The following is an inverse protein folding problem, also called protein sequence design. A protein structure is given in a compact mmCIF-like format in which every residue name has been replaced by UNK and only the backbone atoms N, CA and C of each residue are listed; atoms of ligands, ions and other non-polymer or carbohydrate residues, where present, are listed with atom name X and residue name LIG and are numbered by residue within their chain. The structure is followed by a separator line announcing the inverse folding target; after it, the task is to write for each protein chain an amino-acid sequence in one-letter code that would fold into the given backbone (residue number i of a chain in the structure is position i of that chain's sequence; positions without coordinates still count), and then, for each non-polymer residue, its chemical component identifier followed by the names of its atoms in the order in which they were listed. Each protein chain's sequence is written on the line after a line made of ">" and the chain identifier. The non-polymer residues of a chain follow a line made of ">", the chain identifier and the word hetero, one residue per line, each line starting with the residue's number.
data_IF_316628016849
#
_entry.id   IF_316628016849
#
_cell.length_a   1.000
_cell.length_b   1.000
_cell.length_c   1.000
_cell.angle_alpha   90.00
_cell.angle_beta   90.00
_cell.angle_gamma   90.00
#
_symmetry.space_group_name_H-M   'P 1'
#
loop_
_entity.id
_entity.type
_entity.pdbx_description
1 polymer ?
#
# COMPACT_ATOMS: atom_id res chain seq x y z
N UNK A 1 -15.32 10.29 19.21
CA UNK A 1 -15.65 8.74 18.30
C UNK A 1 -14.74 7.84 18.54
N UNK A 2 -14.44 6.95 18.43
CA UNK A 2 -13.37 6.24 17.52
C UNK A 2 -13.55 6.24 16.04
N UNK A 3 -12.15 6.78 15.35
CA UNK A 3 -12.68 6.76 13.94
C UNK A 3 -11.72 5.62 13.47
N UNK A 4 -11.65 5.01 12.64
CA UNK A 4 -11.04 3.82 11.89
C UNK A 4 -10.67 3.89 10.05
N UNK A 5 -9.63 4.53 9.93
CA UNK A 5 -9.43 4.93 8.40
C UNK A 5 -9.09 3.74 8.02
N UNK A 6 -9.69 3.36 6.96
CA UNK A 6 -9.47 2.27 5.83
C UNK A 6 -9.60 2.51 4.45
N UNK A 7 -9.18 1.61 3.34
CA UNK A 7 -9.52 2.23 2.11
C UNK A 7 -9.63 0.44 1.88
N UNK A 8 -10.67 0.53 0.77
CA UNK A 8 -10.60 -0.60 -0.22
C UNK A 8 -10.21 -0.10 -1.98
N UNK A 9 -9.66 -1.01 -2.49
CA UNK A 9 -9.23 -1.36 -3.91
C UNK A 9 -9.89 -2.11 -4.63
N UNK A 10 -10.50 -1.77 -5.66
CA UNK A 10 -11.85 -2.23 -6.55
C UNK A 10 -10.81 -2.24 -8.24
N UNK A 11 -10.52 -3.52 -8.17
CA UNK A 11 -9.66 -4.21 -9.28
C UNK A 11 -10.35 -3.63 -10.64
N UNK A 12 -9.60 -3.71 -11.43
CA UNK A 12 -10.37 -3.21 -13.14
C UNK A 12 -11.37 -3.74 -13.38
N UNK A 13 -11.08 -5.15 -13.67
CA UNK A 13 -12.45 -6.36 -13.80
C UNK A 13 -13.20 -6.22 -12.54
N UNK A 14 -13.26 -5.43 -11.07
CA UNK A 14 -14.56 -5.38 -10.16
C UNK A 14 -14.98 -4.26 -11.04
N UNK A 15 -14.71 -3.37 -11.39
CA UNK A 15 -15.36 -1.79 -11.63
C UNK A 15 -16.63 -1.64 -12.32
N UNK A 16 -16.84 -3.02 -13.49
CA UNK A 16 -18.50 -2.86 -13.80
C UNK A 16 -19.80 -3.35 -13.07
N UNK A 17 -18.93 -2.97 -11.43
CA UNK A 17 -19.75 -3.13 -10.40
C UNK A 17 -19.72 -1.93 -9.22
N UNK A 18 -19.02 -0.93 -10.01
CA UNK A 18 -18.31 0.49 -9.00
C UNK A 18 -19.51 1.44 -8.42
N UNK A 19 -20.46 1.66 -9.05
CA UNK A 19 -21.85 2.43 -9.00
C UNK A 19 -22.55 1.91 -7.71
N UNK A 20 -22.36 0.35 -7.83
CA UNK A 20 -23.21 -0.52 -6.77
C UNK A 20 -22.34 -0.08 -5.49
N UNK A 21 -21.00 -0.72 -5.60
CA UNK A 21 -20.15 -0.65 -4.24
C UNK A 21 -20.06 1.05 -3.83
N UNK A 22 -19.85 2.06 -4.84
CA UNK A 22 -19.94 3.20 -3.86
C UNK A 22 -21.16 3.53 -3.21
N UNK A 23 -22.05 3.37 -3.73
CA UNK A 23 -23.09 3.76 -3.10
C UNK A 23 -23.74 3.04 -2.09
N UNK A 24 -23.36 1.82 -1.72
CA UNK A 24 -22.92 1.06 -0.42
C UNK A 24 -22.03 1.84 0.31
N UNK A 25 -20.80 1.87 0.01
CA UNK A 25 -20.06 2.56 0.79
C UNK A 25 -20.60 4.27 1.58
N UNK A 26 -20.90 4.77 0.26
CA UNK A 26 -21.53 6.22 1.07
C UNK A 26 -22.15 5.51 1.75
N UNK A 27 -23.29 4.81 2.31
CA UNK A 27 -24.23 4.65 3.01
C UNK A 27 -23.80 4.11 4.56
N UNK A 28 -22.56 3.66 4.46
CA UNK A 28 -22.02 2.91 5.78
C UNK A 28 -20.92 3.73 6.19
N UNK A 29 -20.28 4.58 5.25
CA UNK A 29 -18.60 4.83 5.32
C UNK A 29 -18.34 6.21 4.70
N UNK A 30 -18.07 7.07 5.59
CA UNK A 30 -17.27 8.66 5.25
C UNK A 30 -16.31 8.30 4.16
N UNK A 31 -16.63 8.94 2.71
CA UNK A 31 -15.60 8.83 1.46
C UNK A 31 -14.56 9.33 2.03
N UNK A 32 -13.62 9.98 2.22
CA UNK A 32 -12.35 10.60 2.78
C UNK A 32 -11.87 11.32 1.11
N UNK A 33 -11.54 10.28 0.60
CA UNK A 33 -10.77 10.26 -0.82
C UNK A 33 -11.26 9.60 -2.07
N UNK A 34 -11.22 9.04 -3.09
CA UNK A 34 -10.65 8.11 -4.44
C UNK A 34 -10.12 8.48 -5.03
N UNK A 35 -8.90 7.59 -5.42
CA UNK A 35 -8.00 7.91 -6.20
C UNK A 35 -8.25 6.21 -7.59
N UNK A 36 -7.71 6.79 -8.84
CA UNK A 36 -8.28 6.12 -9.90
C UNK A 36 -6.74 5.99 -10.25
N UNK A 37 -6.51 4.74 -10.52
CA UNK A 37 -4.53 4.43 -10.56
C UNK A 37 -4.05 3.50 -11.42
N UNK A 38 -3.94 4.13 -12.36
CA UNK A 38 -3.26 3.03 -13.62
C UNK A 38 -1.74 3.01 -13.69
N UNK A 39 -1.15 1.01 -13.66
CA UNK A 39 0.25 1.19 -13.14
C UNK A 39 0.50 1.17 -15.13
N UNK A 40 1.46 0.72 -15.02
CA UNK A 40 2.46 0.96 -16.43
C UNK A 40 2.35 -1.19 -16.56
N UNK A 41 1.59 -1.26 -17.87
CA UNK A 41 1.59 -2.60 -17.98
C UNK A 41 2.38 -4.03 -17.55
N UNK A 42 3.53 -3.73 -17.95
CA UNK A 42 4.93 -3.95 -18.14
C UNK A 42 4.94 -4.75 -16.81
N UNK A 43 5.13 -3.47 -16.12
CA UNK A 43 5.13 -3.60 -14.08
C UNK A 43 4.22 -4.06 -13.36
N UNK A 44 2.91 -4.08 -13.89
CA UNK A 44 1.74 -5.04 -12.94
C UNK A 44 2.19 -6.13 -12.33
N UNK A 45 2.44 -7.00 -12.84
CA UNK A 45 3.02 -8.35 -11.97
C UNK A 45 4.24 -7.90 -10.88
N UNK A 46 4.98 -7.21 -11.44
CA UNK A 46 6.03 -6.29 -10.56
C UNK A 46 5.39 -6.02 -9.01
N UNK A 47 4.21 -4.78 -9.61
CA UNK A 47 3.53 -4.25 -8.65
C UNK A 47 2.82 -5.22 -7.78
N UNK A 48 2.27 -6.37 -8.73
CA UNK A 48 1.08 -7.14 -7.84
C UNK A 48 1.91 -7.91 -7.05
N UNK A 49 2.67 -8.41 -7.06
CA UNK A 49 3.93 -9.29 -6.06
C UNK A 49 4.44 -8.15 -5.55
N UNK A 50 4.94 -7.41 -5.54
CA UNK A 50 5.42 -6.42 -4.09
C UNK A 50 3.70 -5.42 -3.08
N UNK A 51 2.92 -5.75 -3.88
CA UNK A 51 1.78 -4.89 -3.02
C UNK A 51 1.57 -6.28 -2.07
N UNK A 52 1.04 -7.42 -2.30
CA UNK A 52 0.85 -8.52 -1.89
C UNK A 52 1.85 -9.79 -0.93
N UNK A 53 3.00 -9.04 -1.68
CA UNK A 53 4.46 -9.99 -0.77
C UNK A 53 3.60 -11.05 -0.69
N UNK A 54 4.18 -11.83 0.39
CA UNK A 54 4.42 -13.13 0.50
C UNK A 54 2.58 -13.68 0.72
N UNK A 55 1.29 -12.94 0.45
CA UNK A 55 0.39 -13.41 0.56
C UNK A 55 -0.14 -13.82 -1.19
N UNK A 56 0.35 -13.50 -1.73
CA UNK A 56 0.18 -13.55 -2.92
C UNK A 56 0.56 -14.98 -3.17
N UNK A 57 -0.61 -15.92 -3.56
CA UNK A 57 -0.01 -17.43 -3.99
C UNK A 57 0.67 -17.95 -5.39
N UNK A 58 0.31 -16.69 -6.49
CA UNK A 58 0.67 -16.66 -7.47
C UNK A 58 -0.20 -15.66 -8.53
N UNK A 59 1.00 -14.59 -8.91
CA UNK A 59 0.81 -13.19 -9.69
C UNK A 59 0.25 -13.44 -10.62
N UNK A 60 0.36 -14.53 -11.28
CA UNK A 60 -0.17 -14.58 -12.87
C UNK A 60 -1.82 -15.02 -12.89
N UNK A 61 -2.54 -15.62 -11.60
CA UNK A 61 -3.76 -15.82 -11.31
C UNK A 61 -4.23 -14.68 -10.88
N UNK A 62 -3.72 -14.03 -9.83
CA UNK A 62 -4.00 -12.58 -9.52
C UNK A 62 -4.07 -11.39 -10.52
N UNK A 63 -3.56 -11.53 -11.27
CA UNK A 63 -3.31 -10.45 -12.03
C UNK A 63 -4.52 -10.99 -13.49
N UNK A 64 -4.82 -11.89 -14.05
CA UNK A 64 -5.87 -12.32 -14.46
C UNK A 64 -7.41 -11.90 -13.71
N UNK A 65 -7.46 -12.54 -12.51
CA UNK A 65 -8.65 -11.95 -11.53
C UNK A 65 -8.40 -10.46 -11.66
N UNK A 66 -7.75 -9.72 -10.93
CA UNK A 66 -7.97 -7.90 -11.07
C UNK A 66 -8.22 -7.38 -12.13
N UNK A 67 -7.58 -8.15 -13.44
CA UNK A 67 -7.48 -6.91 -14.90
C UNK A 67 -6.55 -5.75 -14.61
N UNK A 68 -5.91 -5.31 -15.74
CA UNK A 68 -4.76 -4.59 -15.81
C UNK A 68 -5.42 -3.04 -16.64
N UNK A 69 -5.92 -2.63 -16.59
CA UNK A 69 -6.93 -1.88 -16.57
C UNK A 69 -6.33 -0.41 -15.17
N UNK A 70 -7.25 0.45 -15.33
CA UNK A 70 -7.18 1.08 -14.36
C UNK A 70 -8.18 0.93 -12.96
N UNK A 71 -7.32 0.99 -11.49
CA UNK A 71 -8.45 0.52 -10.62
C UNK A 71 -8.80 1.60 -9.83
N UNK A 72 -9.43 1.71 -8.86
CA UNK A 72 -9.96 2.49 -8.07
C UNK A 72 -9.74 2.22 -6.63
N UNK A 73 -9.10 2.96 -6.02
CA UNK A 73 -8.78 3.10 -4.66
C UNK A 73 -9.54 3.79 -3.58
N UNK A 74 -10.58 3.38 -2.63
CA UNK A 74 -11.54 4.11 -2.14
C UNK A 74 -11.01 4.23 -0.52
N UNK A 75 -10.74 5.43 -0.13
CA UNK A 75 -10.09 5.85 1.13
C UNK A 75 -11.42 6.06 1.84
N UNK A 76 -11.90 5.76 3.14
CA UNK A 76 -12.82 5.85 3.92
C UNK A 76 -12.38 5.66 5.34
N UNK A 77 -13.51 6.69 6.44
CA UNK A 77 -13.19 7.01 7.88
C UNK A 77 -14.74 6.08 8.20
N UNK A 78 -14.72 5.06 9.01
CA UNK A 78 -15.39 4.64 9.56
C UNK A 78 -15.67 5.42 10.86
N UNK A 79 -16.73 5.96 11.14
CA UNK A 79 -17.31 6.63 12.07
C UNK A 79 -17.69 6.24 13.25
N UNK A 80 -17.93 4.78 13.47
CA UNK A 80 -18.69 4.20 14.32
C UNK A 80 -17.90 2.74 14.17
N UNK A 81 -16.41 2.30 14.58
CA UNK A 81 -16.50 1.12 13.89
C UNK A 81 -16.24 -0.44 15.17
N UNK A 82 -16.24 -0.80 14.47
CA UNK A 82 -16.62 -2.48 15.61
C UNK A 82 -15.41 -3.16 15.44
N UNK A 83 -14.94 -2.88 17.05
CA UNK A 83 -13.45 -3.23 16.81
C UNK A 83 -13.82 -4.78 17.68
N UNK A 84 -12.92 -5.49 17.13
CA UNK A 84 -12.43 -6.95 17.79
C UNK A 84 -11.42 -7.51 17.40
N UNK A 85 -10.12 -8.04 18.13
CA UNK A 85 -8.91 -8.11 18.25
C UNK A 85 -8.27 -7.44 17.13
N UNK A 86 -8.15 -6.26 17.39
CA UNK A 86 -7.49 -4.73 16.38
C UNK A 86 -8.42 -5.12 15.32
N UNK A 87 -9.72 -5.39 14.85
CA UNK A 87 -9.99 -6.07 12.98
C UNK A 87 -11.15 -5.09 13.58
N UNK A 88 -11.06 -4.34 12.37
CA UNK A 88 -13.14 -3.85 12.09
C UNK A 88 -13.73 -4.45 11.50
N UNK A 89 -14.70 -4.73 12.01
CA UNK A 89 -15.91 -5.49 11.64
C UNK A 89 -16.68 -5.48 10.35
N UNK A 90 -17.07 -4.18 10.72
CA UNK A 90 -17.57 -3.21 9.23
C UNK A 90 -16.92 -3.09 8.11
N UNK A 91 -15.80 -2.98 7.99
CA UNK A 91 -14.84 -3.28 6.88
C UNK A 91 -14.53 -4.82 6.69
N UNK A 92 -14.61 -5.74 7.45
CA UNK A 92 -14.64 -7.32 7.18
C UNK A 92 -16.00 -7.38 6.20
N UNK A 93 -16.63 -6.82 6.50
CA UNK A 93 -18.65 -7.69 6.52
C UNK A 93 -18.97 -6.71 5.15
N UNK A 94 -18.53 -5.31 4.95
CA UNK A 94 -18.52 -4.35 3.94
C UNK A 94 -17.65 -5.41 2.28
N UNK A 95 -16.15 -5.74 2.91
CA UNK A 95 -15.27 -6.29 1.91
C UNK A 95 -16.33 -8.24 1.32
N UNK A 96 -16.68 -8.59 2.23
CA UNK A 96 -17.09 -9.47 1.87
C UNK A 96 -18.64 -9.47 1.58
N UNK A 97 -19.57 -8.37 1.45
CA UNK A 97 -20.38 -8.18 0.66
C UNK A 97 -20.33 -7.55 -0.65
N UNK A 98 -19.05 -7.00 -0.80
CA UNK A 98 -18.80 -6.85 -2.20
C UNK A 98 -18.06 -7.68 -2.88
N UNK A 99 -17.90 -8.38 -2.62
CA UNK A 99 -17.38 -9.84 -3.18
C UNK A 99 -18.12 -10.73 -3.54
N UNK A 100 -19.07 -10.68 -3.32
CA UNK A 100 -20.77 -11.35 -2.91
C UNK A 100 -21.30 -10.83 -4.58
N UNK A 101 -21.36 -8.96 -4.25
CA UNK A 101 -22.11 -8.05 -5.60
C UNK A 101 -21.74 -8.70 -6.89
N UNK A 102 -19.77 -8.60 -6.75
CA UNK A 102 -18.81 -8.92 -7.80
C UNK A 102 -19.60 -10.08 -8.48
N UNK A 103 -19.26 -11.29 -7.69
CA UNK A 103 -19.22 -12.72 -7.97
C UNK A 103 -17.31 -12.77 -7.82
N UNK A 104 -17.11 -12.46 -7.37
CA UNK A 104 -15.31 -12.15 -7.57
C UNK A 104 -14.67 -11.56 -6.21
N UNK A 105 -13.00 -12.30 -6.29
CA UNK A 105 -12.35 -11.38 -5.28
C UNK A 105 -11.78 -10.53 -5.88
N UNK A 106 -12.13 -9.47 -7.09
CA UNK A 106 -12.02 -8.18 -7.37
C UNK A 106 -12.05 -6.85 -6.54
N UNK A 107 -12.30 -7.07 -5.59
CA UNK A 107 -12.28 -5.76 -3.97
C UNK A 107 -10.87 -6.75 -3.21
N UNK A 108 -10.00 -5.65 -2.74
CA UNK A 108 -9.38 -5.85 -1.90
C UNK A 108 -9.62 -4.96 -0.37
N UNK A 109 -9.18 -4.98 1.44
CA UNK A 109 -9.48 -4.64 2.00
C UNK A 109 -8.44 -4.92 3.15
N UNK A 110 -7.74 -4.10 3.99
CA UNK A 110 -6.94 -5.22 4.76
C UNK A 110 -7.94 -5.29 5.85
N UNK A 111 -7.69 -6.31 7.00
CA UNK A 111 -7.99 -6.59 7.94
C UNK A 111 -8.25 -5.72 9.59
N UNK A 112 -6.93 -5.18 9.69
CA UNK A 112 -5.87 -4.14 10.52
C UNK A 112 -5.99 -3.06 9.84
N UNK A 113 -5.80 -1.86 10.62
CA UNK A 113 -5.70 -0.31 10.35
C UNK A 113 -3.98 -0.52 9.68
N UNK A 114 -3.40 -0.76 9.96
CA UNK A 114 -1.96 -0.67 9.41
C UNK A 114 -1.82 -1.29 8.46
N UNK A 115 -2.43 -2.35 7.99
CA UNK A 115 -2.71 -2.08 6.66
C UNK A 115 -3.26 -1.47 5.60
N UNK A 116 -3.93 -0.83 6.28
CA UNK A 116 -4.87 0.14 5.41
C UNK A 116 -3.51 1.09 5.36
N UNK A 117 -3.24 1.83 6.21
CA UNK A 117 -1.69 2.82 5.84
C UNK A 117 -1.07 2.35 5.08
N UNK A 118 -0.17 1.04 5.56
CA UNK A 118 0.17 0.73 4.31
C UNK A 118 -0.16 0.49 2.71
N UNK A 119 -0.99 -0.13 2.60
CA UNK A 119 -1.83 0.46 1.53
C UNK A 119 -1.74 1.62 0.91
N UNK A 120 -2.10 2.22 1.33
CA UNK A 120 -2.22 4.07 1.11
C UNK A 120 -1.25 4.24 0.94
N UNK A 121 0.00 4.77 1.30
CA UNK A 121 1.24 4.92 1.16
C UNK A 121 2.22 4.00 0.59
N UNK A 122 1.75 3.09 -0.46
CA UNK A 122 2.18 2.52 -1.18
C UNK A 122 1.96 2.46 -2.40
N UNK A 123 0.66 2.75 -2.19
CA UNK A 123 -0.15 3.38 -4.03
C UNK A 123 -0.09 4.25 -4.16
N UNK A 124 0.18 5.30 -2.95
CA UNK A 124 -0.14 6.50 -3.51
C UNK A 124 1.35 7.80 -3.08
N UNK A 125 2.13 6.81 -1.72
CA UNK A 125 3.20 8.39 -2.11
C UNK A 125 2.69 8.74 -0.27
N UNK A 126 1.58 8.53 -0.14
CA UNK A 126 0.52 9.30 1.30
C UNK A 126 -0.02 8.98 2.63
N UNK A 127 0.33 9.18 3.57
CA UNK A 127 -0.41 8.54 4.74
C UNK A 127 -1.24 9.51 4.56
N UNK A 128 -2.29 9.03 5.99
CA UNK A 128 -3.50 9.46 6.60
C UNK A 128 -3.37 10.82 6.90
N UNK A 129 -2.47 11.45 7.50
CA UNK A 129 -1.89 12.94 7.65
C UNK A 129 -1.65 14.21 6.36
N UNK A 130 -1.19 13.56 5.07
CA UNK A 130 -1.32 14.36 4.26
C UNK A 130 -2.85 14.34 3.27
N UNK A 131 -3.22 13.20 3.95
CA UNK A 131 -4.59 12.98 3.14
C UNK A 131 -5.93 14.15 3.73
N UNK A 132 -5.23 13.83 5.04
CA UNK A 132 -7.24 14.67 6.14
C UNK A 132 -6.36 16.54 5.73
N UNK A 133 -4.62 16.90 5.51
CA UNK A 133 -4.28 18.54 5.70
C UNK A 133 -4.56 18.62 4.32
N UNK A 134 -4.71 17.96 3.21
CA UNK A 134 -4.81 18.10 1.52
C UNK A 134 -6.69 18.70 1.76
N UNK A 135 -6.91 18.13 2.76
CA UNK A 135 -8.99 18.43 3.04
C UNK A 135 -9.50 20.25 2.88
N UNK A 136 -9.47 20.52 1.54
CA UNK A 136 -9.96 21.88 1.25
C UNK A 136 -11.66 21.70 0.90
N UNK A 137 -12.02 20.73 0.39
CA UNK A 137 -13.82 20.14 0.31
C UNK A 137 -13.69 18.91 -0.30
N UNK A 138 -14.84 18.70 0.00
CA UNK A 138 -15.10 17.13 -0.55
C UNK A 138 -14.62 16.90 -2.09
N UNK A 139 -13.72 16.44 -2.53
CA UNK A 139 -13.55 15.77 -4.03
C UNK A 139 -14.31 14.46 -4.15
N UNK A 140 -15.65 15.11 -5.08
CA UNK A 140 -16.66 13.86 -5.43
C UNK A 140 -16.09 13.36 -6.87
N UNK A 141 -14.92 13.31 -7.22
CA UNK A 141 -14.55 12.46 -8.45
C UNK A 141 -13.12 12.07 -7.91
N UNK A 142 -12.49 11.16 -8.18
CA UNK A 142 -11.40 10.02 -8.11
C UNK A 142 -10.33 11.01 -8.92
N UNK A 143 -9.30 11.07 -8.11
CA UNK A 143 -7.83 11.80 -8.46
C UNK A 143 -7.50 10.94 -9.90
N UNK A 144 -6.79 10.89 -10.79
CA UNK A 144 -6.52 10.07 -11.71
C UNK A 144 -4.96 10.24 -11.37
N UNK A 145 -3.97 8.85 -11.19
CA UNK A 145 -2.51 8.59 -10.81
C UNK A 145 -2.22 7.70 -11.80
N UNK A 146 -1.16 8.57 -12.59
CA UNK A 146 -0.55 7.44 -13.60
C UNK A 146 1.07 7.20 -12.95
N UNK A 147 0.69 6.54 -12.20
CA UNK A 147 1.95 5.85 -11.38
C UNK A 147 1.92 4.25 -10.90
N UNK A 148 3.38 3.47 -10.70
CA UNK A 148 3.31 2.22 -10.29
C UNK A 148 3.29 2.46 -8.68
N UNK A 149 3.83 1.21 -8.09
CA UNK A 149 3.70 1.64 -6.49
C UNK A 149 4.86 2.10 -6.53
N UNK A 150 5.41 3.01 -5.39
CA UNK A 150 6.45 3.82 -4.70
C UNK A 150 7.62 2.71 -4.55
N UNK A 151 8.99 3.09 -5.64
CA UNK A 151 10.05 2.59 -5.38
C UNK A 151 9.80 1.77 -7.08
N UNK A 152 8.91 1.31 -7.63
CA UNK A 152 9.12 0.33 -8.82
C UNK A 152 9.42 1.95 -10.22
N UNK A 153 9.93 0.99 -11.19
CA UNK A 153 10.76 0.38 -11.10
C UNK A 153 12.25 0.83 -10.20
N UNK A 154 12.20 1.76 -9.87
CA UNK A 154 13.18 2.79 -8.91
C UNK A 154 12.95 3.57 -8.35
N UNK A 155 13.16 4.28 -7.01
CA UNK A 155 13.10 5.59 -6.50
C UNK A 155 13.11 6.73 -7.54
N UNK A 156 12.61 7.48 -7.45
CA UNK A 156 12.56 9.06 -8.66
C UNK A 156 14.48 9.35 -7.89
N UNK A 157 14.78 9.39 -6.65
CA UNK A 157 15.93 10.03 -6.04
C UNK A 157 16.01 9.68 -5.05
N UNK A 158 16.86 10.51 -4.07
CA UNK A 158 17.06 10.41 -2.69
C UNK A 158 15.91 10.97 -1.60
N UNK A 159 15.76 12.00 -2.13
CA UNK A 159 14.74 12.84 -1.75
C UNK A 159 13.55 12.23 -1.77
N UNK A 160 12.99 11.40 -2.83
CA UNK A 160 11.32 11.09 -2.55
C UNK A 160 11.37 9.66 -1.88
N UNK A 161 12.78 9.35 -1.76
CA UNK A 161 13.19 7.94 -0.95
C UNK A 161 13.15 8.42 0.31
N UNK A 162 13.80 9.26 0.75
CA UNK A 162 13.91 9.34 2.48
C UNK A 162 12.47 10.37 2.70
N UNK A 163 11.67 10.82 1.57
CA UNK A 163 10.27 11.31 2.19
C UNK A 163 9.46 10.26 2.48
N UNK A 164 9.50 8.82 1.56
CA UNK A 164 8.98 8.13 1.90
C UNK A 164 8.76 7.14 2.95
N UNK A 165 10.43 6.96 3.17
CA UNK A 165 11.01 6.56 4.53
C UNK A 165 10.33 7.30 5.86
N UNK A 166 10.51 8.74 5.98
CA UNK A 166 9.67 9.23 7.08
C UNK A 166 8.69 9.23 7.47
N UNK A 167 7.59 8.23 6.62
CA UNK A 167 6.29 7.88 6.56
C UNK A 167 6.21 6.63 7.29
N UNK A 168 7.05 5.38 7.08
CA UNK A 168 6.96 4.30 8.12
C UNK A 168 6.85 4.24 9.22
N UNK A 169 6.27 3.44 9.69
CA UNK A 169 6.30 3.37 10.95
C UNK A 169 7.20 2.57 11.63
N UNK A 170 7.98 2.72 13.13
CA UNK A 170 9.62 2.14 13.64
C UNK A 170 10.26 1.71 12.36
N UNK A 171 10.85 2.68 11.97
CA UNK A 171 12.08 3.02 11.15
C UNK A 171 12.63 4.42 11.51
N UNK A 172 14.06 3.82 11.79
CA UNK A 172 15.04 4.59 11.88
C UNK A 172 16.36 5.02 10.74
N UNK A 173 16.29 5.82 10.65
CA UNK A 173 17.41 5.94 9.25
C UNK A 173 18.40 6.79 9.46
N UNK A 174 19.85 6.22 9.06
CA UNK A 174 21.16 7.46 9.43
C UNK A 174 21.61 7.03 8.66
N UNK A 175 22.64 7.70 7.80
CA UNK A 175 24.01 8.15 6.76
C UNK A 175 25.01 8.43 7.22
N UNK A 176 25.88 7.61 6.93
CA UNK A 176 27.37 8.14 7.03
C UNK A 176 28.34 8.12 5.84
N UNK A 177 29.11 9.05 5.59
CA UNK A 177 30.16 9.40 4.49
C UNK A 177 30.16 7.92 3.67
N UNK A 178 30.04 6.51 4.36
CA UNK A 178 30.17 5.35 3.62
C UNK A 178 29.16 4.21 3.80
N UNK A 179 28.36 4.48 4.07
CA UNK A 179 26.91 3.91 4.49
C UNK A 179 25.74 3.96 5.10
N UNK A 180 24.57 3.60 4.64
CA UNK A 180 23.02 4.22 4.31
C UNK A 180 22.98 2.52 5.52
N UNK A 181 22.25 3.40 6.28
CA UNK A 181 21.45 1.97 7.54
C UNK A 181 20.34 2.60 8.11
N UNK A 182 19.36 1.47 7.91
CA UNK A 182 17.78 1.51 8.63
C UNK A 182 17.89 0.55 9.64
N UNK A 183 17.78 0.89 10.41
CA UNK A 183 16.79 -0.08 11.98
C UNK A 183 15.69 -0.07 11.57
N UNK A 184 14.57 -1.23 11.88
CA UNK A 184 13.29 -1.65 11.34
C UNK A 184 12.72 -3.20 12.15
N UNK A 185 11.57 -2.85 12.72
CA UNK A 185 10.83 -3.92 13.60
C UNK A 185 10.49 -5.25 12.60
N UNK A 186 10.64 -5.07 11.60
CA UNK A 186 10.50 -6.17 9.74
C UNK A 186 11.26 -5.59 9.40
N UNK A 187 12.26 -6.33 9.02
CA UNK A 187 13.16 -6.31 8.03
C UNK A 187 12.38 -6.87 6.53
N UNK A 188 11.39 -7.78 6.65
CA UNK A 188 10.76 -8.73 5.77
C UNK A 188 10.22 -7.43 5.06
N UNK A 189 8.92 -6.69 5.43
CA UNK A 189 8.42 -5.95 5.58
C UNK A 189 8.90 -4.59 4.80
N UNK A 190 10.07 -4.00 5.60
CA UNK A 190 10.75 -2.83 4.99
C UNK A 190 11.61 -3.02 3.74
N UNK A 191 11.89 -4.24 3.59
CA UNK A 191 12.91 -4.52 2.05
C UNK A 191 11.72 -4.40 1.15
N UNK A 192 10.80 -4.97 1.12
CA UNK A 192 9.52 -5.40 0.45
C UNK A 192 8.79 -3.64 -0.03
N UNK A 193 8.57 -3.22 0.89
CA UNK A 193 8.21 -1.59 0.81
C UNK A 193 9.13 -0.75 0.04
N UNK A 194 10.67 -0.82 0.27
CA UNK A 194 11.87 0.08 -0.37
C UNK A 194 12.57 -0.38 -1.25
N UNK A 195 11.49 -1.47 -1.80
CA UNK A 195 11.70 -2.06 -3.33
C UNK A 195 13.42 -2.93 -3.54
N UNK A 196 13.58 -3.21 -1.87
CA UNK A 196 15.35 -3.62 -1.29
C UNK A 196 15.51 -5.01 -2.31
N UNK A 197 16.44 -4.95 -2.56
CA UNK A 197 16.75 -6.50 -3.44
C UNK A 197 18.54 -7.07 -2.39
N UNK A 198 18.66 -8.59 -2.10
CA UNK A 198 19.25 -8.42 -1.05
C UNK A 198 20.21 -9.03 -2.65
N UNK A 199 21.75 -8.95 -2.26
CA UNK A 199 23.08 -9.31 -2.84
C UNK A 199 22.88 -10.81 -2.93
N UNK A 200 23.11 -11.49 -3.97
CA UNK A 200 23.31 -13.10 -4.27
C UNK A 200 24.72 -12.88 -4.16
N UNK A 201 25.71 -14.03 -3.00
CA UNK A 201 26.96 -13.79 -2.13
C UNK A 201 27.26 -13.33 -1.42
N UNK A 202 26.76 -12.33 -0.91
CA UNK A 202 26.67 -11.64 0.41
C UNK A 202 27.02 -11.93 2.02
N UNK A 203 27.99 -12.01 2.02
CA UNK A 203 28.21 -12.51 3.91
C UNK A 203 27.54 -12.06 4.77
N UNK A 204 27.18 -10.44 5.01
CA UNK A 204 26.40 -9.88 5.61
C UNK A 204 25.23 -10.05 5.47
N UNK A 205 24.54 -10.68 6.42
CA UNK A 205 22.87 -10.78 6.03
C UNK A 205 21.86 -9.66 5.72
N UNK A 206 22.48 -8.68 6.58
CA UNK A 206 21.78 -7.37 6.51
C UNK A 206 22.10 -6.46 5.22
N UNK A 207 23.14 -6.58 4.13
CA UNK A 207 23.31 -6.03 3.17
C UNK A 207 22.69 -5.94 2.21
N UNK A 208 21.60 -4.88 1.47
CA UNK A 208 20.53 -4.71 0.36
C UNK A 208 21.13 -3.94 -0.23
N UNK A 209 20.40 -4.09 -1.56
CA UNK A 209 20.78 -2.72 -2.38
C UNK A 209 19.13 -2.25 -2.83
N UNK A 210 19.10 -0.82 -3.34
CA UNK A 210 18.04 -0.33 -3.29
C UNK A 210 18.36 0.64 -4.45
N UNK A 211 16.90 0.69 -5.80
CA UNK A 211 17.38 1.16 -6.97
C UNK A 211 16.99 2.57 -6.64
N UNK A 212 17.82 3.66 -6.85
CA UNK A 212 17.14 5.08 -6.88
C UNK A 212 17.91 5.63 -8.18
N UNK A 213 17.49 6.55 -8.78
CA UNK A 213 17.96 6.61 -10.17
C UNK A 213 18.19 5.88 -10.74
N UNK A 214 17.78 5.00 -11.03
CA UNK A 214 18.05 2.91 -12.06
C UNK A 214 19.53 2.65 -11.22
N UNK A 215 20.10 3.34 -10.15
CA UNK A 215 21.28 2.56 -9.66
C UNK A 215 21.08 1.74 -8.47
N UNK A 216 21.61 0.93 -8.29
CA UNK A 216 21.62 -0.02 -6.99
C UNK A 216 22.51 0.82 -6.08
N UNK A 217 21.49 1.13 -5.00
CA UNK A 217 22.65 1.77 -4.00
C UNK A 217 22.62 1.01 -2.70
N UNK A 218 23.28 0.63 -1.58
CA UNK A 218 23.86 -0.08 -0.83
C UNK A 218 23.15 0.16 0.38
N UNK A 219 22.43 -0.32 0.99
CA UNK A 219 21.47 -0.27 2.53
C UNK A 219 22.15 -1.40 3.71
N UNK A 220 22.18 -1.31 4.64
CA UNK A 220 22.01 -1.66 5.93
C UNK A 220 20.48 -1.16 6.49
N UNK A 221 19.92 -3.13 6.07
CA UNK A 221 19.04 -2.97 7.00
C UNK A 221 18.26 -4.23 8.03
N UNK A 222 18.98 -3.52 9.41
CA UNK A 222 18.67 -4.39 10.37
C UNK A 222 17.52 -3.88 11.60
N UNK A 223 17.01 -5.16 12.10
CA UNK A 223 15.93 -5.53 13.42
C UNK A 223 16.73 -4.60 14.12
N UNK A 224 15.80 -3.78 14.36
CA UNK A 224 15.70 -3.36 16.12
C UNK A 224 15.66 -4.83 17.13
N UNK A 225 17.05 -4.62 18.32
CA UNK A 225 16.99 -5.93 19.20
C UNK A 225 15.31 -5.29 19.84
N UNK A 226 14.95 -7.10 19.90
CA UNK A 226 13.58 -7.03 20.63
C UNK A 226 13.81 -6.92 21.75
N UNK A 227 13.84 -6.05 22.72
CA UNK A 227 13.49 -5.54 24.23
C UNK A 227 11.94 -6.77 24.46
N UNK A 228 12.80 -7.69 25.51
CA UNK A 228 11.82 -8.93 26.45
C UNK A 228 11.00 -7.75 27.01
#
# INVERSE_FOLDING_TARGET
>A
MANDLNLFVLWANGRHKETEIINDINRHFEILQSFEITWTPKLFTRNLSRFYGKKLPSAVKKKRLCGTGSFLVICVNDTQPRIHNGKNLNIIAAKARYRQIIGSNCIHAGDLQPEAEENLLFLTGLNWQDLLSSRQQPIRRPIKLYQDLCGTPSWLDEEQFEQFLRKLPNIRFSRNADEFKILTDDRHQTCRLLNASKKIFSWHRDCYTIPIRGKNIKFRISESPQTE
#
